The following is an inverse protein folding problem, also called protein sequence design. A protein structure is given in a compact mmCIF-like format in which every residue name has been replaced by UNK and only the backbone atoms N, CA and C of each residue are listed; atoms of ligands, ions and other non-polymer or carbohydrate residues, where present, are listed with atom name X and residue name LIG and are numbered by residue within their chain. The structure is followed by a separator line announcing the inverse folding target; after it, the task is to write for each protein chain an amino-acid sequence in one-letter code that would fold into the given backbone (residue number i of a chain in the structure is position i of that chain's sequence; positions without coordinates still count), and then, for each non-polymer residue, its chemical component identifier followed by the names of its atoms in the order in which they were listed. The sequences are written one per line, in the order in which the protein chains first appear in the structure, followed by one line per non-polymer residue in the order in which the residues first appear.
data_IF_255087873258
#
_entry.id   IF_255087873258
#
_cell.length_a   1.000
_cell.length_b   1.000
_cell.length_c   1.000
_cell.angle_alpha   90.00
_cell.angle_beta   90.00
_cell.angle_gamma   90.00
#
_symmetry.space_group_name_H-M   'P 1'
#
loop_
_entity.id
_entity.type
_entity.pdbx_description
1 polymer ?
#
# COMPACT_ATOMS: atom_id res chain seq x y z
N UNK A 1 2.72 14.47 -1.48
CA UNK A 1 3.16 12.98 -2.08
C UNK A 1 1.82 12.49 -2.48
N UNK A 2 2.31 11.67 -3.67
CA UNK A 2 1.26 10.65 -4.08
C UNK A 2 1.40 9.45 -2.76
N UNK A 3 0.10 9.06 -2.47
CA UNK A 3 -0.50 7.86 -1.64
C UNK A 3 0.44 6.66 -2.55
N UNK A 4 0.35 6.44 -4.22
CA UNK A 4 0.98 5.62 -4.43
C UNK A 4 2.42 5.63 -4.45
N UNK A 5 3.35 6.52 -4.55
CA UNK A 5 4.93 6.70 -4.15
C UNK A 5 5.04 6.21 -2.65
N UNK A 6 4.57 6.54 -1.57
CA UNK A 6 4.49 5.84 -0.53
C UNK A 6 4.06 3.97 -0.55
N UNK A 7 3.35 3.61 -0.75
CA UNK A 7 2.60 2.37 -0.71
C UNK A 7 3.31 1.77 -1.60
N UNK A 8 4.01 1.69 -2.94
CA UNK A 8 5.10 1.63 -3.57
C UNK A 8 6.57 1.17 -2.83
N UNK A 9 7.02 2.53 -2.41
CA UNK A 9 7.98 1.88 -1.98
C UNK A 9 8.31 1.23 -0.27
N UNK A 10 6.92 1.10 -0.06
CA UNK A 10 6.50 0.21 1.17
C UNK A 10 6.51 -1.06 1.17
N UNK A 11 5.92 -1.26 0.26
CA UNK A 11 5.39 -2.80 -0.48
C UNK A 11 6.88 -3.41 -1.60
N UNK A 12 7.94 -2.81 -1.47
CA UNK A 12 8.95 -3.21 -1.72
C UNK A 12 9.89 -3.57 -0.88
N UNK A 13 9.71 -2.42 0.04
CA UNK A 13 10.46 -2.88 1.55
C UNK A 13 10.19 -4.42 1.72
N UNK A 14 8.76 -4.78 2.00
CA UNK A 14 7.90 -5.56 2.44
C UNK A 14 8.24 -6.71 1.58
N UNK A 15 8.27 -6.40 0.25
CA UNK A 15 8.85 -8.12 -0.35
C UNK A 15 10.33 -8.71 -0.20
N UNK A 16 11.24 -7.75 -0.14
CA UNK A 16 12.29 -7.83 0.42
C UNK A 16 12.85 -8.57 1.76
N UNK A 17 12.30 -8.02 2.84
CA UNK A 17 12.09 -8.22 3.93
C UNK A 17 11.09 -10.20 4.49
N UNK A 18 10.53 -9.92 4.03
CA UNK A 18 9.04 -10.77 3.93
C UNK A 18 8.46 -11.61 3.10
N UNK A 19 8.92 -11.34 1.85
CA UNK A 19 8.46 -11.91 0.72
C UNK A 19 7.28 -12.31 0.39
N UNK A 20 6.13 -11.19 0.48
CA UNK A 20 4.93 -11.51 0.73
C UNK A 20 4.07 -11.47 -0.34
N UNK A 21 5.06 -11.21 -1.72
CA UNK A 21 4.39 -11.93 -3.16
C UNK A 21 4.85 -13.10 -3.80
N UNK A 22 5.62 -13.53 -3.06
CA UNK A 22 6.45 -14.60 -3.22
C UNK A 22 5.48 -16.16 -3.78
N UNK A 23 5.29 -16.32 -4.91
CA UNK A 23 4.62 -17.79 -4.96
C UNK A 23 5.06 -18.86 -4.27
N UNK A 24 6.11 -19.37 -4.02
CA UNK A 24 7.32 -20.05 -3.11
C UNK A 24 7.16 -20.10 -1.80
N UNK A 25 6.36 -19.14 -1.11
CA UNK A 25 6.27 -18.85 0.44
C UNK A 25 5.09 -18.80 1.03
N UNK A 26 4.32 -18.95 1.73
CA UNK A 26 2.95 -19.47 2.61
C UNK A 26 3.01 -18.67 3.91
N UNK A 27 4.24 -18.05 4.45
CA UNK A 27 4.06 -17.81 5.86
C UNK A 27 3.20 -16.50 6.01
N UNK A 28 3.22 -15.69 5.14
CA UNK A 28 1.99 -14.46 5.31
C UNK A 28 1.12 -14.53 4.25
N UNK A 29 -0.23 -14.48 5.14
CA UNK A 29 -1.57 -14.84 4.11
C UNK A 29 -2.40 -13.64 4.05
N UNK A 30 -2.28 -12.89 4.99
CA UNK A 30 -3.22 -11.51 4.93
C UNK A 30 -2.24 -10.33 5.51
N UNK A 31 -2.47 -9.10 4.97
CA UNK A 31 -1.97 -8.29 5.44
C UNK A 31 -2.83 -6.99 4.64
N UNK A 32 -2.45 -5.66 5.03
CA UNK A 32 -2.77 -4.39 5.07
C UNK A 32 -2.00 -3.20 5.33
N UNK A 33 -1.89 -2.55 4.69
CA UNK A 33 -1.34 -0.62 4.75
C UNK A 33 -2.03 0.21 5.42
N UNK A 34 -1.63 0.62 6.62
CA UNK A 34 -2.39 1.64 7.40
C UNK A 34 -1.65 3.04 7.12
N UNK A 35 -2.46 4.44 6.36
CA UNK A 35 -2.27 5.71 6.47
C UNK A 35 -3.04 6.99 7.42
N UNK A 36 -2.19 7.03 8.43
CA UNK A 36 -2.65 7.42 9.45
C UNK A 36 -2.42 9.16 9.45
N UNK A 37 -3.01 10.17 9.58
CA UNK A 37 -3.14 11.86 9.58
C UNK A 37 -2.21 11.67 11.29
N UNK A 38 -1.27 12.74 10.97
CA UNK A 38 -0.59 12.97 12.52
C UNK A 38 -1.70 14.08 13.54
N UNK A 39 -1.94 14.82 12.59
CA UNK A 39 -3.30 15.63 13.28
C UNK A 39 -4.83 15.12 13.73
N UNK A 40 -5.24 13.98 13.31
CA UNK A 40 -6.46 13.72 13.29
C UNK A 40 -7.80 14.19 12.88
N UNK A 41 -7.08 15.52 11.77
CA UNK A 41 -8.41 16.02 11.06
C UNK A 41 -8.82 15.31 9.90
N UNK A 42 -8.02 14.74 9.15
CA UNK A 42 -7.81 13.40 7.90
C UNK A 42 -8.22 12.31 8.91
N UNK A 43 -9.46 11.37 7.78
CA UNK A 43 -9.46 10.49 8.08
C UNK A 43 -8.77 9.00 7.85
N UNK A 44 -8.10 8.31 7.97
CA UNK A 44 -7.50 7.11 8.13
C UNK A 44 -8.04 6.35 7.17
N UNK A 45 -6.91 5.62 6.15
CA UNK A 45 -7.51 4.74 5.27
C UNK A 45 -6.30 3.61 5.10
N UNK A 46 -6.69 2.48 4.63
CA UNK A 46 -5.55 1.51 4.62
C UNK A 46 -5.94 0.35 3.02
N UNK A 47 -4.82 -0.02 2.33
CA UNK A 47 -4.67 -0.99 1.37
C UNK A 47 -4.45 -2.15 1.94
N UNK A 48 -5.54 -3.42 1.73
CA UNK A 48 -5.47 -4.59 1.67
C UNK A 48 -4.20 -5.01 0.66
N UNK A 49 -3.49 -5.65 1.39
CA UNK A 49 -1.77 -6.22 0.13
C UNK A 49 -2.36 -7.24 -0.95
N UNK A 50 -3.41 -7.82 -0.66
CA UNK A 50 -3.83 -9.25 -1.02
C UNK A 50 -5.00 -8.80 -2.48
N UNK A 51 -5.81 -7.59 -2.07
CA UNK A 51 -7.13 -7.68 -2.94
C UNK A 51 -6.72 -6.58 -4.05
N UNK A 52 -5.74 -7.26 -5.08
CA UNK A 52 -5.42 -7.11 -5.88
C UNK A 52 -6.51 -7.31 -6.96
N UNK A 53 -7.06 -6.61 -8.31
CA UNK A 53 -7.90 -6.16 -9.29
C UNK A 53 -7.50 -6.89 -10.59
N UNK A 54 -7.66 -7.87 -10.82
CA UNK A 54 -7.50 -8.75 -12.61
C UNK A 54 -5.98 -9.47 -12.34
N UNK A 55 -5.34 -9.34 -13.51
CA UNK A 55 -4.18 -10.41 -13.68
C UNK A 55 -3.22 -9.79 -14.40
N UNK A 56 -3.15 -8.77 -15.17
CA UNK A 56 -1.58 -7.97 -15.57
C UNK A 56 -1.72 -6.43 -14.87
N UNK A 57 -0.72 -6.11 -14.89
CA UNK A 57 -0.26 -5.08 -13.89
C UNK A 57 -1.04 -3.50 -14.66
N UNK A 58 -1.58 -3.52 -16.02
CA UNK A 58 -2.86 -2.48 -16.45
C UNK A 58 -3.71 -2.64 -15.18
N UNK A 59 -4.13 -3.76 -15.09
CA UNK A 59 -5.47 -3.65 -14.08
C UNK A 59 -4.92 -3.67 -12.45
N UNK A 60 -3.84 -3.64 -12.12
CA UNK A 60 -3.35 -4.23 -10.85
C UNK A 60 -3.47 -3.11 -10.51
N UNK A 61 -2.81 -2.15 -10.91
CA UNK A 61 -2.45 -0.42 -10.65
C UNK A 61 -3.53 0.37 -11.18
N UNK A 62 -4.79 0.15 -11.47
CA UNK A 62 -5.62 0.70 -11.91
C UNK A 62 -6.49 1.83 -10.59
N UNK A 63 -6.33 1.18 -9.54
CA UNK A 63 -6.84 1.58 -8.22
C UNK A 63 -5.98 3.57 -7.85
N UNK A 64 -4.63 3.08 -8.16
CA UNK A 64 -3.93 4.73 -8.26
C UNK A 64 -4.41 5.32 -9.30
N UNK A 65 -5.63 5.45 -9.98
CA UNK A 65 -6.08 6.40 -10.99
C UNK A 65 -6.48 7.62 -10.76
N UNK A 66 -6.94 7.73 -9.01
CA UNK A 66 -7.44 8.54 -8.19
C UNK A 66 -6.20 10.12 -8.13
N UNK A 67 -4.79 9.57 -8.29
CA UNK A 67 -3.87 10.27 -7.59
C UNK A 67 -4.09 10.80 -6.33
N UNK A 68 -4.48 10.06 -5.69
CA UNK A 68 -4.62 10.44 -4.10
C UNK A 68 -3.76 11.01 -3.66
N UNK A 69 -3.15 12.31 -3.15
CA UNK A 69 -2.30 12.64 -2.41
C UNK A 69 -2.21 13.11 -1.01
N UNK A 70 -1.48 13.01 -0.28
CA UNK A 70 -1.30 13.74 1.19
C UNK A 70 0.10 14.68 1.36
N UNK A 71 0.17 15.21 2.47
CA UNK A 71 1.19 15.60 3.20
C UNK A 71 2.13 14.77 3.39
N UNK A 72 3.55 15.04 3.10
CA UNK A 72 4.49 13.88 4.05
C UNK A 72 4.50 14.29 5.01
N UNK A 73 4.59 15.39 5.89
CA UNK A 73 5.06 15.50 7.19
C UNK A 73 3.57 15.43 7.90
N UNK A 74 2.52 14.79 7.45
CA UNK A 74 1.05 14.96 8.29
C UNK A 74 0.68 13.56 8.15
N UNK A 75 1.76 12.24 7.84
CA UNK A 75 1.27 11.00 7.98
C UNK A 75 2.26 10.03 7.85
N UNK A 76 2.05 9.31 9.01
CA UNK A 76 2.76 7.74 9.09
C UNK A 76 2.30 6.58 8.89
N UNK A 77 2.97 5.37 8.13
CA UNK A 77 2.47 4.30 7.53
C UNK A 77 2.26 3.12 8.76
N UNK A 78 1.65 2.13 9.21
CA UNK A 78 1.41 1.02 9.93
C UNK A 78 1.20 -0.27 8.76
#
# INVERSE_FOLDING_TARGET
VTVQELDTKVRFKLENLYKIYNKDTGNIQKGCIFFHSHNHQDQSFYYDLYNVKGSVGAEFFQFYSDNRTVSSSNYHID
#
